data_IF_000490609220
#
_entry.id   IF_000490609220
#
_cell.length_a   1.000
_cell.length_b   1.000
_cell.length_c   1.000
_cell.angle_alpha   90.00
_cell.angle_beta   90.00
_cell.angle_gamma   90.00
#
_symmetry.space_group_name_H-M   'P 1'
#
loop_
_entity.id
_entity.type
_entity.pdbx_description
1 polymer ?
#
# COMPACT_ATOMS: atom_id res chain seq x y z
N UNK A 1 7.58 -12.85 43.65
CA UNK A 1 7.46 -11.57 43.22
C UNK A 1 8.44 -10.51 42.29
N UNK A 2 9.90 -11.58 42.46
CA UNK A 2 11.16 -10.59 41.62
C UNK A 2 11.43 -11.36 40.29
N UNK A 3 10.36 -12.73 40.00
CA UNK A 3 10.35 -12.45 38.60
C UNK A 3 9.55 -11.28 37.50
N UNK A 4 8.14 -11.03 38.08
CA UNK A 4 7.64 -10.33 37.95
C UNK A 4 7.73 -8.55 37.35
N UNK A 5 9.40 -8.01 38.28
CA UNK A 5 10.06 -6.76 38.25
C UNK A 5 10.83 -6.63 36.93
N UNK A 6 11.27 -8.46 36.44
CA UNK A 6 12.56 -8.35 35.20
C UNK A 6 11.44 -8.66 34.06
N UNK A 7 10.08 -8.68 34.18
CA UNK A 7 9.70 -8.72 32.89
C UNK A 7 9.15 -7.60 32.50
N UNK A 8 8.97 -6.76 33.31
CA UNK A 8 8.13 -5.35 33.13
C UNK A 8 9.43 -4.36 32.90
N UNK A 9 10.85 -4.88 33.34
CA UNK A 9 11.98 -3.80 32.69
C UNK A 9 12.10 -4.38 31.43
N UNK A 10 11.66 -5.55 30.37
CA UNK A 10 11.92 -5.63 29.13
C UNK A 10 11.30 -4.97 28.24
N UNK A 11 9.90 -4.55 29.08
CA UNK A 11 8.77 -4.34 27.87
C UNK A 11 9.24 -2.67 27.86
N UNK A 12 9.21 -1.78 28.66
CA UNK A 12 9.96 -0.83 28.64
C UNK A 12 11.24 -0.25 27.64
N UNK A 13 12.14 -0.99 27.32
CA UNK A 13 13.35 -0.87 26.35
C UNK A 13 13.00 -0.68 25.34
N UNK A 14 11.65 -2.02 24.41
CA UNK A 14 11.44 -1.34 23.14
C UNK A 14 10.04 -0.62 22.78
N UNK A 15 10.12 0.16 23.57
CA UNK A 15 9.45 1.95 22.95
C UNK A 15 10.76 2.78 22.82
N UNK A 16 12.10 2.75 22.73
CA UNK A 16 12.81 3.26 21.74
C UNK A 16 12.73 2.60 20.10
N UNK A 17 11.41 3.08 19.71
CA UNK A 17 11.14 3.22 18.29
C UNK A 17 12.08 4.22 18.15
N UNK A 18 12.66 3.59 17.27
CA UNK A 18 14.19 4.66 16.17
C UNK A 18 12.62 5.60 15.79
N UNK A 19 13.03 6.92 16.20
CA UNK A 19 12.05 8.22 15.74
C UNK A 19 12.07 8.25 14.20
N UNK A 20 11.20 8.03 13.65
CA UNK A 20 10.93 8.09 12.22
C UNK A 20 12.39 9.04 11.44
N UNK A 21 12.66 8.10 10.69
CA UNK A 21 13.64 8.30 9.71
C UNK A 21 14.09 9.88 9.40
N UNK A 22 14.33 10.75 9.93
CA UNK A 22 14.89 12.40 9.78
C UNK A 22 16.21 12.21 8.94
N UNK A 23 16.22 11.85 7.58
CA UNK A 23 17.33 11.85 7.16
C UNK A 23 18.16 13.16 7.45
N UNK A 24 19.44 13.45 8.04
CA UNK A 24 20.11 14.00 8.64
C UNK A 24 19.76 15.71 8.31
N UNK A 25 19.98 16.79 8.75
CA UNK A 25 19.71 18.25 7.93
C UNK A 25 20.90 18.31 7.04
N UNK A 26 20.32 19.22 6.24
CA UNK A 26 21.74 19.66 5.09
C UNK A 26 22.67 20.46 5.64
N UNK A 27 24.47 19.71 5.90
CA UNK A 27 25.41 20.46 6.55
C UNK A 27 26.14 21.27 5.47
N UNK A 28 25.96 22.65 5.64
CA UNK A 28 26.78 24.23 4.75
C UNK A 28 27.85 23.88 4.51
N UNK A 29 28.70 23.21 3.47
CA UNK A 29 29.91 23.63 3.43
C UNK A 29 30.88 22.42 2.61
N UNK A 30 32.35 22.55 2.54
CA UNK A 30 32.84 21.64 1.68
C UNK A 30 33.79 21.09 2.42
N UNK A 31 33.90 20.71 3.39
CA UNK A 31 35.35 20.48 4.57
C UNK A 31 34.83 18.82 4.13
N UNK A 32 35.80 18.36 4.35
CA UNK A 32 35.38 16.63 4.56
C UNK A 32 34.34 15.72 5.12
N UNK A 33 34.39 16.45 6.57
CA UNK A 33 33.22 16.01 7.42
C UNK A 33 32.15 16.81 6.99
N UNK A 34 31.70 17.68 6.47
CA UNK A 34 30.39 18.12 5.88
C UNK A 34 30.00 17.19 4.59
N UNK A 35 31.23 17.35 3.46
CA UNK A 35 30.84 15.96 2.08
C UNK A 35 30.55 15.00 2.69
N UNK A 36 30.49 14.10 4.34
CA UNK A 36 30.32 12.84 4.79
C UNK A 36 29.24 12.92 5.23
N UNK A 37 28.98 14.18 6.08
CA UNK A 37 28.27 14.06 6.28
C UNK A 37 26.42 14.31 5.48
N UNK A 38 27.10 14.77 4.31
CA UNK A 38 25.55 15.21 3.22
C UNK A 38 25.59 13.94 2.29
N UNK A 39 26.81 13.11 2.23
CA UNK A 39 26.63 11.82 1.38
C UNK A 39 25.70 11.01 2.19
N UNK A 40 25.77 10.72 3.24
CA UNK A 40 25.09 9.71 4.45
C UNK A 40 23.92 10.53 4.65
N UNK A 41 23.00 11.64 4.52
CA UNK A 41 21.74 12.15 4.01
C UNK A 41 21.66 11.83 2.61
N UNK A 42 21.86 11.68 1.57
CA UNK A 42 21.72 11.38 0.81
C UNK A 42 21.33 9.98 0.40
N UNK A 43 21.61 8.52 1.27
CA UNK A 43 21.96 7.60 1.10
C UNK A 43 20.62 7.07 1.64
N UNK A 44 20.06 8.17 3.32
CA UNK A 44 18.86 7.85 3.80
C UNK A 44 17.97 8.43 3.39
N UNK A 45 18.02 9.89 2.61
CA UNK A 45 16.70 9.94 1.20
C UNK A 45 16.56 8.93 0.04
N UNK A 46 17.99 8.22 -0.29
CA UNK A 46 17.69 7.25 -1.54
C UNK A 46 16.72 6.09 -0.77
N UNK A 47 17.67 5.64 0.29
CA UNK A 47 16.15 5.05 1.29
C UNK A 47 14.80 5.25 1.11
N UNK A 48 14.77 6.49 1.50
CA UNK A 48 13.12 6.59 1.97
C UNK A 48 12.37 6.44 0.37
N UNK A 49 13.11 7.00 -0.53
CA UNK A 49 12.62 7.16 -1.59
C UNK A 49 12.45 5.86 -2.02
N UNK A 50 13.06 4.64 -1.95
CA UNK A 50 12.64 2.99 -2.51
C UNK A 50 11.79 2.86 -1.45
N UNK A 51 11.68 3.16 -0.20
CA UNK A 51 10.71 2.91 0.53
C UNK A 51 9.20 3.39 -0.02
N UNK A 52 8.89 4.67 -0.27
CA UNK A 52 8.01 5.64 -0.84
C UNK A 52 7.30 4.49 -2.53
N UNK A 53 8.29 4.90 -2.83
CA UNK A 53 7.84 3.94 -4.41
C UNK A 53 7.32 2.63 -4.21
N UNK A 54 8.19 1.79 -3.54
CA UNK A 54 7.74 0.39 -3.11
C UNK A 54 6.25 0.08 -2.97
N UNK A 55 6.04 1.22 -1.65
CA UNK A 55 4.71 1.76 -1.38
C UNK A 55 3.68 1.95 -2.28
N UNK A 56 3.72 3.08 -3.31
CA UNK A 56 3.18 3.11 -4.12
C UNK A 56 2.81 2.14 -5.12
N UNK A 57 3.55 1.50 -5.43
CA UNK A 57 3.59 0.10 -6.45
C UNK A 57 2.40 -0.64 -5.55
N UNK A 58 2.40 -1.45 -4.55
CA UNK A 58 1.58 -2.03 -4.21
C UNK A 58 0.03 -1.32 -3.85
N UNK A 59 0.52 0.00 -3.43
CA UNK A 59 -0.96 0.50 -3.73
C UNK A 59 -1.97 0.45 -4.68
N UNK A 60 -1.25 0.47 -6.30
CA UNK A 60 -1.70 0.69 -7.59
C UNK A 60 -2.20 -0.76 -7.66
N UNK A 61 -1.25 -1.45 -7.14
CA UNK A 61 -1.71 -2.95 -7.39
C UNK A 61 -2.91 -3.61 -7.07
N UNK A 62 -3.03 -2.70 -5.51
CA UNK A 62 -4.46 -3.52 -4.63
C UNK A 62 -5.64 -2.28 -5.32
N UNK A 63 -5.50 -1.22 -6.35
CA UNK A 63 -6.35 -0.21 -6.86
C UNK A 63 -6.63 -1.33 -7.93
N UNK A 64 -5.98 -1.94 -8.45
CA UNK A 64 -6.08 -2.63 -9.64
C UNK A 64 -6.59 -3.90 -9.83
N UNK A 65 -6.68 -4.39 -8.41
CA UNK A 65 -7.41 -5.76 -7.96
C UNK A 65 -8.78 -5.26 -7.82
N UNK A 66 -9.30 -4.10 -7.07
CA UNK A 66 -10.36 -4.14 -6.63
C UNK A 66 -11.08 -3.23 -7.34
N UNK A 67 -10.65 -2.53 -8.71
CA UNK A 67 -11.08 -2.57 -9.73
C UNK A 67 -11.60 -3.49 -10.69
N UNK A 68 -10.73 -4.80 -11.00
CA UNK A 68 -11.52 -6.27 -11.85
C UNK A 68 -12.32 -6.49 -10.48
N UNK A 69 -12.33 -6.19 -9.49
CA UNK A 69 -13.48 -7.33 -8.48
C UNK A 69 -14.74 -6.53 -8.72
N UNK A 70 -14.97 -5.36 -8.45
CA UNK A 70 -15.87 -4.20 -9.01
C UNK A 70 -16.88 -4.73 -10.39
N UNK A 71 -15.80 -5.07 -11.72
CA UNK A 71 -16.24 -5.26 -12.67
C UNK A 71 -16.88 -6.77 -13.14
N UNK A 72 -16.10 -7.70 -12.27
CA UNK A 72 -16.79 -9.31 -11.94
C UNK A 72 -18.06 -8.76 -11.16
N UNK A 73 -18.30 -8.19 -10.05
CA UNK A 73 -19.84 -8.09 -9.37
C UNK A 73 -20.50 -7.21 -10.02
N UNK A 74 -20.25 -6.27 -11.04
CA UNK A 74 -21.21 -5.65 -11.63
C UNK A 74 -21.67 -6.90 -13.13
N UNK A 75 -20.74 -7.71 -13.73
CA UNK A 75 -21.06 -8.90 -14.76
C UNK A 75 -22.25 -9.76 -13.89
N UNK A 76 -21.68 -10.20 -12.99
CA UNK A 76 -22.53 -11.17 -12.05
C UNK A 76 -23.94 -10.30 -11.80
N UNK A 77 -23.90 -9.16 -11.60
CA UNK A 77 -25.51 -8.42 -11.12
C UNK A 77 -26.11 -8.33 -12.93
N UNK A 78 -25.77 -8.15 -13.74
CA UNK A 78 -26.24 -8.22 -14.87
C UNK A 78 -26.65 -9.54 -15.20
N UNK A 79 -25.56 -10.96 -15.31
CA UNK A 79 -26.37 -11.72 -15.90
C UNK A 79 -27.47 -12.20 -14.66
N UNK A 80 -27.48 -11.62 -13.82
CA UNK A 80 -28.55 -12.38 -12.56
C UNK A 80 -29.62 -11.20 -13.26
N UNK A 81 -29.84 -10.22 -14.13
CA UNK A 81 -31.36 -9.48 -14.36
C UNK A 81 -32.49 -10.45 -15.10
N UNK A 82 -33.96 -10.12 -14.94
CA UNK A 82 -34.40 -10.80 -15.43
C UNK A 82 -34.76 -10.47 -16.79
N UNK A 83 -34.44 -11.97 -17.71
CA UNK A 83 -34.28 -12.00 -18.75
C UNK A 83 -36.01 -11.54 -19.09
N UNK A 84 -35.73 -10.90 -20.18
CA UNK A 84 -37.31 -10.47 -21.22
C UNK A 84 -38.01 -11.79 -21.89
N UNK A 85 -39.40 -11.24 -21.62
CA UNK A 85 -39.92 -12.71 -21.58
C UNK A 85 -39.51 -12.98 -23.28
N UNK A 86 -39.72 -14.53 -23.68
CA UNK A 86 -39.71 -14.59 -25.24
C UNK A 86 -40.99 -14.43 -25.71
N UNK A 87 -41.18 -13.28 -26.87
CA UNK A 87 -42.72 -13.49 -26.89
C UNK A 87 -42.07 -14.31 -28.80
N UNK A 88 -42.67 -15.47 -28.46
CA UNK A 88 -43.03 -16.28 -29.60
C UNK A 88 -43.94 -16.35 -30.42
N UNK A 89 -43.76 -15.64 -31.85
CA UNK A 89 -44.60 -14.97 -32.62
C UNK A 89 -45.53 -16.56 -32.88
N UNK A 90 -46.30 -16.51 -33.23
CA UNK A 90 -47.01 -17.72 -34.11
C UNK A 90 -46.64 -17.90 -35.66
N UNK A 91 -46.41 -18.95 -35.96
CA UNK A 91 -45.93 -19.48 -37.49
C UNK A 91 -46.98 -18.61 -38.27
N UNK A 92 -47.00 -17.75 -39.10
CA UNK A 92 -47.79 -17.41 -40.60
C UNK A 92 -48.74 -18.40 -40.49
N UNK A 93 -50.23 -18.57 -40.17
CA UNK A 93 -50.91 -19.60 -41.30
C UNK A 93 -51.16 -19.76 -42.51
N UNK A 94 -50.52 -20.29 -43.59
CA UNK A 94 -50.69 -20.62 -45.32
C UNK A 94 -51.68 -21.59 -45.02
N UNK A 95 -53.11 -20.57 -45.28
CA UNK A 95 -53.92 -21.06 -45.98
C UNK A 95 -53.58 -21.19 -47.99
#
# INVERSE_FOLDING_TARGET
MRNAAIIGMTIAGLLAAPAFAACPPPTPGDTPAEIKANAERLVCLQREISADTERRRQQMEIDALNNRLRDLELQRRFDNLPKPPVIVVPPPMTL
#
